data_IF_377836427206
#
_entry.id   IF_377836427206
#
_cell.length_a   1.000
_cell.length_b   1.000
_cell.length_c   1.000
_cell.angle_alpha   90.00
_cell.angle_beta   90.00
_cell.angle_gamma   90.00
#
_symmetry.space_group_name_H-M   'P 1'
#
loop_
_entity.id
_entity.type
_entity.pdbx_description
1 polymer ?
#
# COMPACT_ATOMS: atom_id res chain seq x y z
N UNK A 1 -9.94 -10.91 12.64
CA UNK A 1 -8.85 -12.11 12.43
C UNK A 1 -7.39 -11.52 11.97
N UNK A 2 -6.37 -12.29 12.73
CA UNK A 2 -4.93 -11.41 12.25
C UNK A 2 -3.79 -12.09 11.78
N UNK A 3 -3.84 -11.80 10.41
CA UNK A 3 -2.70 -12.11 9.42
C UNK A 3 -1.70 -11.42 9.68
N UNK A 4 -0.22 -12.05 9.10
CA UNK A 4 1.03 -11.63 8.35
C UNK A 4 1.47 -12.04 7.15
N UNK A 5 2.51 -11.56 6.21
CA UNK A 5 2.62 -12.13 5.33
C UNK A 5 4.59 -11.86 5.35
N UNK A 6 5.13 -13.06 5.91
CA UNK A 6 6.06 -12.47 6.65
C UNK A 6 7.14 -13.76 6.16
N UNK A 7 6.35 -15.06 5.91
CA UNK A 7 7.09 -16.09 5.60
C UNK A 7 7.04 -16.65 4.00
N UNK A 8 8.33 -16.91 3.48
CA UNK A 8 8.49 -17.46 2.53
C UNK A 8 7.74 -19.29 2.20
N UNK A 9 6.21 -18.75 1.61
CA UNK A 9 5.72 -20.48 1.95
C UNK A 9 5.37 -20.47 0.27
N UNK A 10 5.31 -21.64 -0.02
CA UNK A 10 5.09 -22.30 -1.36
C UNK A 10 3.65 -22.56 -1.63
N UNK A 11 3.73 -21.88 -2.91
CA UNK A 11 2.30 -21.35 -3.83
C UNK A 11 2.16 -22.40 -4.12
N UNK A 12 1.28 -23.72 -4.99
CA UNK A 12 0.92 -24.92 -5.33
C UNK A 12 1.91 -25.68 -5.12
N UNK A 13 2.57 -25.81 -3.86
CA UNK A 13 4.12 -26.83 -3.82
C UNK A 13 5.35 -26.06 -3.96
N UNK A 14 5.48 -24.79 -4.83
CA UNK A 14 6.96 -24.11 -5.58
C UNK A 14 6.88 -22.98 -4.34
N UNK A 15 8.48 -22.85 -4.48
CA UNK A 15 8.20 -21.71 -3.90
C UNK A 15 9.09 -20.91 -5.19
N UNK A 16 8.15 -19.54 -4.73
CA UNK A 16 8.35 -18.79 -5.54
C UNK A 16 9.58 -17.46 -4.97
N UNK A 17 10.78 -17.16 -6.26
CA UNK A 17 11.49 -15.77 -6.45
C UNK A 17 10.89 -14.48 -6.37
N UNK A 18 9.95 -14.37 -7.02
CA UNK A 18 9.14 -12.97 -6.92
C UNK A 18 7.61 -13.05 -6.93
N UNK A 19 7.61 -12.26 -5.91
CA UNK A 19 5.66 -12.36 -5.87
C UNK A 19 4.87 -12.38 -6.97
N UNK A 20 6.09 -11.38 -8.12
CA UNK A 20 5.37 -11.01 -9.35
C UNK A 20 5.40 -12.17 -10.38
N UNK A 21 4.22 -12.83 -10.90
CA UNK A 21 3.91 -14.27 -11.57
C UNK A 21 3.68 -13.88 -12.73
N UNK A 22 3.13 -12.45 -13.29
CA UNK A 22 2.78 -11.72 -14.57
C UNK A 22 3.47 -10.60 -14.50
N UNK A 23 4.19 -9.86 -15.26
CA UNK A 23 4.96 -10.89 -16.50
C UNK A 23 5.64 -11.89 -16.02
N UNK A 24 6.34 -12.74 -16.78
CA UNK A 24 6.77 -14.59 -16.27
C UNK A 24 8.20 -13.75 -15.85
N UNK A 25 8.61 -12.67 -15.85
CA UNK A 25 10.28 -12.00 -16.25
C UNK A 25 10.30 -11.94 -14.25
N UNK A 26 9.01 -11.68 -13.86
CA UNK A 26 8.95 -11.15 -11.98
C UNK A 26 8.88 -9.80 -11.48
N UNK A 27 9.30 -9.29 -13.11
CA UNK A 27 9.20 -7.61 -12.31
C UNK A 27 8.33 -6.66 -12.78
N UNK A 28 8.11 -5.78 -12.02
CA UNK A 28 6.72 -4.97 -12.52
C UNK A 28 7.43 -3.84 -13.78
N UNK A 29 6.29 -4.19 -15.00
CA UNK A 29 6.56 -3.76 -16.10
C UNK A 29 6.83 -1.98 -16.31
N UNK A 30 7.47 -1.49 -15.47
CA UNK A 30 7.78 0.61 -14.92
C UNK A 30 7.91 0.79 -16.29
N UNK A 31 6.98 1.83 -16.61
CA UNK A 31 6.94 2.56 -18.04
C UNK A 31 8.51 3.89 -17.71
N UNK A 32 9.02 3.59 -19.11
CA UNK A 32 10.13 4.66 -18.89
C UNK A 32 9.55 5.93 -19.22
N UNK A 33 10.68 7.14 -18.23
CA UNK A 33 10.25 8.39 -18.10
C UNK A 33 9.13 8.84 -17.52
N UNK A 34 8.17 7.82 -16.86
CA UNK A 34 7.14 8.01 -15.68
C UNK A 34 7.51 8.94 -14.78
N UNK A 35 7.34 10.33 -14.25
CA UNK A 35 7.39 10.67 -13.22
C UNK A 35 6.52 10.91 -12.30
N UNK A 36 6.72 10.10 -11.05
CA UNK A 36 5.87 9.92 -10.27
C UNK A 36 5.24 11.21 -9.34
N UNK A 37 4.69 11.80 -8.38
CA UNK A 37 4.08 12.35 -7.58
C UNK A 37 5.85 13.46 -7.25
N UNK A 38 6.55 12.59 -6.29
CA UNK A 38 7.75 13.23 -6.12
C UNK A 38 8.99 13.68 -7.05
N UNK A 39 8.90 13.03 -8.32
CA UNK A 39 9.54 13.03 -9.08
C UNK A 39 9.75 14.30 -10.05
N UNK A 40 7.26 14.73 -10.12
CA UNK A 40 7.26 16.06 -10.72
C UNK A 40 7.54 17.12 -9.95
N UNK A 41 7.37 16.71 -8.50
CA UNK A 41 7.90 17.60 -7.76
C UNK A 41 9.45 18.20 -7.77
N UNK A 42 9.79 17.42 -7.67
CA UNK A 42 11.89 17.65 -8.05
C UNK A 42 12.08 18.69 -8.67
N UNK A 43 10.93 18.10 -10.08
CA UNK A 43 11.41 18.44 -11.46
C UNK A 43 10.73 19.84 -11.70
N UNK A 44 10.23 20.22 -10.78
CA UNK A 44 9.50 21.87 -10.67
C UNK A 44 10.36 22.46 -9.90
N UNK A 45 11.89 22.03 -9.49
CA UNK A 45 12.62 22.67 -8.70
C UNK A 45 12.12 22.44 -6.99
N UNK A 46 10.88 22.07 -6.55
CA UNK A 46 11.00 21.91 -5.41
C UNK A 46 11.29 21.38 -4.82
N UNK A 47 12.33 21.18 -3.43
CA UNK A 47 12.90 20.24 -2.52
C UNK A 47 12.35 19.47 -1.30
N UNK A 48 12.95 18.28 -1.05
CA UNK A 48 11.96 17.16 -0.15
C UNK A 48 12.33 17.96 0.96
N UNK A 49 13.00 19.02 1.16
CA UNK A 49 13.02 20.10 2.52
C UNK A 49 12.23 21.24 2.40
N UNK A 50 11.54 21.70 1.67
CA UNK A 50 10.69 22.93 1.48
C UNK A 50 9.76 22.89 2.72
N UNK A 51 8.96 21.70 2.70
CA UNK A 51 7.71 21.86 3.67
C UNK A 51 7.60 20.00 4.09
N UNK A 52 6.39 19.51 4.62
CA UNK A 52 6.10 18.41 5.20
C UNK A 52 6.04 17.73 3.92
N UNK A 53 5.80 18.20 3.00
CA UNK A 53 4.20 17.38 1.78
C UNK A 53 6.03 17.00 1.19
N UNK A 54 7.18 17.36 0.68
CA UNK A 54 8.13 16.39 0.59
C UNK A 54 8.80 15.54 1.45
N UNK A 55 8.30 15.32 2.36
CA UNK A 55 8.58 14.02 3.00
C UNK A 55 7.88 13.02 2.92
N UNK A 56 8.44 11.84 2.97
CA UNK A 56 7.59 10.23 2.56
C UNK A 56 6.37 10.30 3.88
N UNK A 57 5.27 9.60 3.20
CA UNK A 57 4.44 9.41 4.11
C UNK A 57 4.49 8.74 5.64
N UNK A 58 5.27 7.76 5.33
CA UNK A 58 5.68 7.43 6.95
C UNK A 58 6.33 8.33 7.42
N UNK A 59 7.27 8.96 7.78
CA UNK A 59 7.75 10.08 8.13
C UNK A 59 6.84 10.87 9.02
N UNK A 60 6.18 11.30 7.91
CA UNK A 60 4.58 12.11 8.35
C UNK A 60 3.65 11.69 9.29
N UNK A 61 3.84 10.14 9.69
CA UNK A 61 2.81 9.39 10.45
C UNK A 61 1.79 9.23 9.68
N UNK A 62 1.54 9.44 8.38
CA UNK A 62 -0.01 9.13 7.50
C UNK A 62 -0.52 8.07 6.49
N UNK A 63 0.45 7.17 6.05
CA UNK A 63 0.28 5.88 5.93
C UNK A 63 1.75 5.13 5.94
N UNK A 64 2.17 4.17 6.19
CA UNK A 64 3.32 2.71 5.33
C UNK A 64 2.80 2.41 4.05
N UNK A 65 3.77 2.59 3.32
CA UNK A 65 3.67 1.79 1.41
C UNK A 65 2.60 2.50 0.94
N UNK A 66 2.82 2.12 -0.28
CA UNK A 66 1.63 2.88 -1.22
C UNK A 66 0.70 1.60 -1.75
N UNK A 67 -0.82 2.30 -2.18
CA UNK A 67 -2.13 1.70 -2.18
C UNK A 67 -2.47 0.76 -0.78
N UNK A 68 -2.72 -0.22 -0.87
CA UNK A 68 -3.34 -1.10 0.29
C UNK A 68 -2.30 -1.48 1.07
N UNK A 69 -2.93 -2.02 2.04
CA UNK A 69 -1.83 -2.82 3.33
C UNK A 69 -1.26 -4.04 2.51
N UNK A 70 -2.40 -4.53 2.08
CA UNK A 70 -1.89 -6.07 1.96
C UNK A 70 -0.90 -5.76 0.07
N UNK A 71 -1.19 -5.61 0.09
CA UNK A 71 -0.71 -5.29 -1.53
C UNK A 71 1.31 -4.86 -1.35
N UNK A 72 1.47 -3.83 0.10
CA UNK A 72 3.09 -3.66 0.04
C UNK A 72 2.62 -3.96 1.78
N UNK A 73 2.85 -4.82 2.45
CA UNK A 73 3.09 -5.41 3.52
C UNK A 73 3.98 -4.45 4.24
N UNK A 74 4.29 -4.07 5.03
CA UNK A 74 5.50 -3.60 5.93
C UNK A 74 6.74 -4.68 5.78
N UNK A 75 8.21 -4.24 6.15
CA UNK A 75 8.70 -5.59 6.30
C UNK A 75 9.35 -5.66 7.99
N UNK A 76 8.84 -4.45 8.47
CA UNK A 76 8.79 -4.83 10.01
C UNK A 76 7.14 -4.35 10.08
N UNK A 77 6.76 -5.46 10.89
CA UNK A 77 5.08 -5.37 11.76
C UNK A 77 4.50 -5.47 10.39
N UNK A 78 4.40 -6.30 9.54
CA UNK A 78 3.61 -7.06 8.66
C UNK A 78 1.70 -7.68 9.07
N UNK A 79 1.75 -7.11 10.32
CA UNK A 79 -0.02 -7.80 10.66
C UNK A 79 -0.61 -6.98 10.47
N UNK A 80 -1.54 -8.41 9.86
CA UNK A 80 -2.98 -7.16 9.21
C UNK A 80 -4.26 -8.08 10.21
N UNK A 81 -5.03 -7.42 10.60
CA UNK A 81 -6.45 -7.42 11.33
C UNK A 81 -7.63 -7.38 10.51
N UNK A 82 -8.45 -8.29 10.08
CA UNK A 82 -9.62 -8.60 9.00
C UNK A 82 -10.36 -8.68 9.59
N UNK A 83 -11.59 -7.48 9.77
CA UNK A 83 -13.08 -7.74 10.60
C UNK A 83 -14.00 -7.83 9.48
N UNK A 84 -14.81 -8.44 9.25
CA UNK A 84 -15.60 -8.59 8.21
C UNK A 84 -17.09 -8.81 9.07
N UNK A 85 -18.39 -8.00 8.77
CA UNK A 85 -19.68 -7.82 8.96
C UNK A 85 -20.22 -8.09 7.41
N UNK A 86 -21.33 -7.94 7.96
CA UNK A 86 -22.61 -8.60 6.31
C UNK A 86 -22.29 -7.45 5.14
N UNK A 87 -21.75 -5.91 5.31
CA UNK A 87 -21.65 -5.55 4.79
C UNK A 87 -19.95 -4.73 4.60
N UNK A 88 -19.65 -5.17 4.98
CA UNK A 88 -18.25 -4.17 5.07
C UNK A 88 -16.91 -5.33 5.40
N UNK A 89 -15.86 -5.03 5.20
CA UNK A 89 -14.71 -5.72 5.45
C UNK A 89 -13.72 -4.53 6.12
N UNK A 90 -13.06 -4.56 7.18
CA UNK A 90 -12.12 -3.68 6.75
C UNK A 90 -10.61 -4.62 7.30
N UNK A 91 -9.66 -3.74 6.74
CA UNK A 91 -8.62 -4.22 6.74
C UNK A 91 -7.61 -3.28 7.58
N UNK A 92 -6.53 -3.48 8.96
CA UNK A 92 -5.81 -2.78 9.89
C UNK A 92 -4.43 -3.37 9.81
N UNK A 93 -3.64 -2.28 9.48
CA UNK A 93 -2.43 -2.70 10.08
C UNK A 93 -1.86 -2.52 11.08
N UNK A 94 -1.21 -2.81 11.62
CA UNK A 94 -0.65 -2.43 13.03
C UNK A 94 -0.22 -1.24 12.66
N UNK A 95 1.32 -1.10 11.67
CA UNK A 95 1.83 -0.16 11.54
C UNK A 95 1.18 1.15 11.09
N UNK A 96 1.55 2.15 11.66
CA UNK A 96 0.72 3.92 11.57
C UNK A 96 -0.64 3.07 11.54
N UNK A 97 -1.43 1.98 12.32
CA UNK A 97 -2.55 1.99 12.28
C UNK A 97 -3.67 2.30 11.19
N UNK A 98 -3.16 2.16 9.91
CA UNK A 98 -4.11 2.43 8.48
C UNK A 98 -5.05 1.55 8.30
N UNK A 99 -5.91 2.20 8.44
CA UNK A 99 -7.39 0.82 7.69
C UNK A 99 -8.15 1.32 6.65
N UNK A 100 -8.35 0.47 6.12
CA UNK A 100 -9.03 0.52 4.70
C UNK A 100 -10.39 -0.28 5.23
N UNK A 101 -11.37 0.38 4.89
CA UNK A 101 -12.83 0.23 4.39
C UNK A 101 -12.88 -0.19 3.15
N UNK A 102 -13.88 -1.83 3.37
CA UNK A 102 -13.88 -2.16 2.14
C UNK A 102 -15.63 -2.84 1.99
N UNK A 103 -16.29 -1.95 0.81
CA UNK A 103 -18.21 -2.09 0.75
C UNK A 103 -18.46 -3.80 -0.10
N UNK A 104 -18.93 -4.51 0.39
CA UNK A 104 -19.69 -5.53 0.23
C UNK A 104 -20.80 -4.97 -0.58
N UNK A 105 -21.05 -5.02 -2.10
CA UNK A 105 -22.10 -5.33 -2.92
C UNK A 105 -22.15 -4.39 -3.47
N UNK A 106 -21.31 -2.90 -3.21
CA UNK A 106 -21.54 -1.83 -3.68
C UNK A 106 -21.12 -1.58 -4.79
N UNK A 107 -21.35 -0.49 -5.38
CA UNK A 107 -21.11 0.56 -6.49
C UNK A 107 -19.99 1.52 -5.77
N UNK A 108 -18.81 1.54 -6.83
CA UNK A 108 -18.07 2.86 -6.42
C UNK A 108 -19.00 4.20 -6.00
N UNK A 109 -18.15 5.02 -5.08
CA UNK A 109 -18.44 6.44 -4.78
C UNK A 109 -19.31 7.27 -6.25
N UNK A 110 -19.83 8.11 -6.45
CA UNK A 110 -20.21 9.07 -7.56
C UNK A 110 -19.53 10.21 -7.88
N UNK A 111 -18.30 10.10 -7.21
CA UNK A 111 -17.16 11.50 -6.92
C UNK A 111 -15.79 10.69 -7.26
N UNK A 112 -14.92 11.59 -7.97
CA UNK A 112 -13.64 11.84 -7.90
C UNK A 112 -12.81 11.83 -6.70
N UNK A 113 -12.85 11.71 -5.91
CA UNK A 113 -12.60 12.45 -4.22
C UNK A 113 -11.23 11.43 -3.74
N UNK A 114 -9.91 11.65 -4.64
CA UNK A 114 -8.65 11.05 -4.66
C UNK A 114 -8.61 10.55 -2.74
N UNK A 115 -8.54 9.00 -2.63
CA UNK A 115 -7.72 9.14 -0.88
C UNK A 115 -6.62 8.22 -1.07
N UNK A 116 -5.97 8.50 0.35
CA UNK A 116 -4.78 7.27 0.54
C UNK A 116 -5.51 5.86 0.19
N UNK A 117 -6.34 5.13 0.71
CA UNK A 117 -6.90 3.56 0.69
C UNK A 117 -7.69 3.56 -0.43
N UNK A 118 -7.47 4.23 -1.35
CA UNK A 118 -8.63 4.45 -2.82
C UNK A 118 -10.18 4.25 -2.15
N UNK A 119 -11.01 4.21 -3.04
CA UNK A 119 -12.37 4.12 -2.71
C UNK A 119 -12.79 2.12 -3.20
N UNK A 120 -12.88 1.41 -2.35
CA UNK A 120 -13.30 -0.18 -2.22
C UNK A 120 -14.44 -0.86 -2.18
N UNK A 121 -14.48 -1.38 -3.10
CA UNK A 121 -15.45 -2.37 -3.15
C UNK A 121 -15.47 -3.71 -3.22
N UNK A 122 -16.42 -4.47 -3.24
CA UNK A 122 -16.23 -5.83 -3.51
C UNK A 122 -17.49 -6.82 -3.48
N UNK A 123 -17.23 -8.49 -4.11
CA UNK A 123 -18.34 -9.06 -4.22
C UNK A 123 -17.61 -10.67 -4.30
N UNK A 124 -18.72 -11.51 -3.71
CA UNK A 124 -18.20 -12.65 -3.74
C UNK A 124 -18.01 -13.62 -5.15
N UNK A 125 -17.49 -14.29 -5.52
CA UNK A 125 -16.74 -15.38 -6.32
C UNK A 125 -16.65 -16.80 -5.59
N UNK A 126 -18.02 -17.01 -5.23
CA UNK A 126 -17.69 -18.82 -4.78
C UNK A 126 -17.18 -18.17 -3.55
N UNK A 127 -16.20 -18.99 -2.89
CA UNK A 127 -15.06 -18.77 -1.36
C UNK A 127 -14.14 -17.58 -1.75
N UNK A 128 -13.91 -17.06 -3.02
CA UNK A 128 -13.12 -16.15 -3.17
C UNK A 128 -13.70 -14.90 -3.22
N UNK A 129 -13.12 -13.57 -1.78
CA UNK A 129 -13.57 -12.40 -1.95
C UNK A 129 -13.16 -11.58 -3.11
N UNK A 130 -13.16 -10.65 -3.83
CA UNK A 130 -13.13 -9.93 -4.66
C UNK A 130 -13.25 -8.43 -4.67
N UNK A 131 -12.07 -7.77 -4.50
CA UNK A 131 -12.28 -6.43 -4.20
C UNK A 131 -11.70 -5.68 -5.68
N UNK A 132 -12.37 -4.44 -5.87
CA UNK A 132 -11.78 -3.59 -6.95
C UNK A 132 -11.77 -1.88 -5.76
N UNK A 133 -10.81 -1.32 -6.19
CA UNK A 133 -9.83 -0.38 -5.79
C UNK A 133 -9.52 0.62 -7.07
N UNK A 134 -10.37 2.23 -7.06
CA UNK A 134 -9.75 2.98 -7.68
C UNK A 134 -9.69 4.52 -6.30
N UNK A 135 -9.67 5.45 -7.11
CA UNK A 135 -9.25 6.74 -6.57
C UNK A 135 -7.72 6.71 -5.51
N UNK A 136 -7.25 6.49 -5.40
CA UNK A 136 -6.02 6.63 -4.67
C UNK A 136 -5.34 7.90 -4.98
N UNK A 137 -4.99 8.72 -4.15
CA UNK A 137 -3.69 9.37 -4.00
C UNK A 137 -2.24 9.67 -4.69
N UNK A 138 -2.27 9.98 -5.67
CA UNK A 138 -0.63 9.76 -6.35
C UNK A 138 0.58 10.26 -5.61
N UNK A 139 0.14 10.88 -4.60
CA UNK A 139 0.89 11.42 -3.79
C UNK A 139 2.00 10.27 -2.78
N UNK A 140 1.04 9.03 -2.50
CA UNK A 140 1.49 7.90 -1.77
C UNK A 140 2.52 7.18 -3.16
N UNK A 141 2.88 7.52 -4.22
CA UNK A 141 3.56 6.64 -5.26
C UNK A 141 4.65 6.84 -4.52
N UNK A 142 5.46 5.85 -4.82
CA UNK A 142 6.99 5.27 -4.05
C UNK A 142 7.71 4.21 -5.28
N UNK A 143 8.73 5.11 -5.91
CA UNK A 143 9.58 4.55 -7.20
C UNK A 143 10.41 3.38 -6.38
N UNK A 144 10.71 2.87 -5.30
CA UNK A 144 10.89 1.53 -4.28
C UNK A 144 10.04 0.36 -4.26
N UNK A 145 8.54 0.48 -4.04
CA UNK A 145 7.57 -0.30 -4.42
C UNK A 145 6.42 -0.27 -5.56
N UNK A 146 5.74 0.55 -5.24
CA UNK A 146 4.49 0.74 -6.28
C UNK A 146 4.17 2.08 -6.97
N UNK A 147 4.07 2.41 -8.07
CA UNK A 147 4.30 4.29 -8.63
C UNK A 147 2.89 3.75 -8.83
N UNK A 148 1.74 5.36 -8.63
CA UNK A 148 0.72 5.75 -8.91
C UNK A 148 0.59 6.75 -9.73
N UNK A 149 -0.30 6.32 -11.00
CA UNK A 149 -0.55 7.73 -11.04
C UNK A 149 -2.67 8.30 -10.87
N UNK A 150 -2.98 8.99 -11.13
CA UNK A 150 -4.26 9.47 -11.19
C UNK A 150 -5.41 8.00 -12.02
N UNK A 151 -4.78 7.18 -12.38
CA UNK A 151 -5.53 6.27 -13.36
C UNK A 151 -5.42 4.74 -12.59
N UNK A 152 -4.69 4.85 -11.52
CA UNK A 152 -4.25 2.93 -11.30
C UNK A 152 -5.40 2.46 -10.46
N UNK A 153 -5.44 1.62 -10.59
CA UNK A 153 -6.74 0.69 -10.57
C UNK A 153 -6.48 -0.54 -9.99
N UNK A 154 -6.42 -1.15 -9.14
CA UNK A 154 -6.51 -2.08 -8.33
C UNK A 154 -7.38 -3.51 -8.02
N UNK A 155 -6.85 -4.50 -8.89
CA UNK A 155 -8.15 -5.97 -8.34
C UNK A 155 -7.48 -6.66 -7.47
N UNK A 156 -8.02 -7.19 -6.21
CA UNK A 156 -7.43 -7.89 -5.78
C UNK A 156 -8.51 -9.43 -5.41
N UNK A 157 -7.45 -10.62 -4.50
CA UNK A 157 -8.79 -11.66 -4.59
C UNK A 157 -8.44 -12.38 -2.91
N UNK A 158 -8.79 -12.39 -2.31
CA UNK A 158 -8.88 -13.12 -0.72
C UNK A 158 -9.54 -14.06 -1.03
N UNK A 159 -8.64 -15.82 -1.16
CA UNK A 159 -9.15 -17.10 -1.45
C UNK A 159 -8.77 -17.94 0.23
N UNK A 160 -9.87 -18.04 1.04
CA UNK A 160 -9.37 -19.05 2.34
C UNK A 160 -8.45 -20.47 1.44
N UNK A 161 -7.15 -21.08 1.96
CA UNK A 161 -6.86 -22.53 1.36
C UNK A 161 -6.74 -23.07 2.17
N UNK A 162 -6.64 -22.88 3.50
CA UNK A 162 -6.79 -23.45 4.47
C UNK A 162 -7.22 -22.69 5.89
N UNK A 163 -7.53 -23.34 6.60
CA UNK A 163 -8.06 -22.61 8.29
C UNK A 163 -7.01 -21.26 8.70
N UNK A 164 -5.74 -21.62 8.51
CA UNK A 164 -4.54 -20.92 8.61
C UNK A 164 -4.01 -19.97 7.54
N UNK A 165 -4.42 -20.12 6.54
CA UNK A 165 -4.02 -19.32 4.92
C UNK A 165 -4.89 -18.48 4.40
N UNK A 166 -4.67 -17.58 3.84
CA UNK A 166 -5.44 -17.10 2.39
C UNK A 166 -4.24 -16.58 1.18
N UNK A 167 -4.61 -17.41 0.31
CA UNK A 167 -4.28 -16.62 -0.82
C UNK A 167 -4.89 -15.61 -1.10
N UNK A 168 -3.84 -14.68 -0.90
CA UNK A 168 -3.76 -12.97 -1.79
C UNK A 168 -3.29 -13.17 -3.02
N UNK A 169 -4.16 -12.63 -4.01
CA UNK A 169 -3.87 -12.66 -5.13
C UNK A 169 -4.28 -10.94 -5.52
N UNK A 170 -3.37 -10.12 -6.40
CA UNK A 170 -3.55 -8.82 -7.12
C UNK A 170 -3.35 -8.88 -8.43
N UNK A 171 -3.80 -7.75 -9.15
CA UNK A 171 -3.45 -7.19 -10.50
C UNK A 171 -3.68 -5.52 -10.29
N UNK A 172 -2.48 -4.97 -10.71
CA UNK A 172 -2.91 -3.94 -11.03
C UNK A 172 -2.46 -3.38 -12.48
N UNK A 173 -3.50 -2.46 -12.63
CA UNK A 173 -3.58 -1.43 -14.18
C UNK A 173 -3.36 -0.22 -13.84
N UNK A 174 -2.36 0.40 -14.21
CA UNK A 174 -2.31 2.20 -14.75
C UNK A 174 -1.08 2.04 -15.94
N UNK A 175 -2.03 2.32 -16.67
CA UNK A 175 -1.81 2.67 -18.50
C UNK A 175 -0.80 3.76 -18.00
N UNK A 176 -0.42 4.94 -17.47
CA UNK A 176 0.43 6.07 -17.57
C UNK A 176 1.82 5.70 -16.49
N UNK A 177 1.67 4.84 -15.82
CA UNK A 177 2.85 4.11 -14.75
C UNK A 177 3.33 2.61 -15.47
N UNK A 178 2.78 2.05 -15.90
CA UNK A 178 3.35 0.51 -16.30
C UNK A 178 2.53 0.52 -18.15
N UNK A 179 3.76 -0.54 -18.44
CA UNK A 179 4.09 -0.50 -19.82
C UNK A 179 2.30 -1.65 -20.39
N UNK A 180 2.28 -2.55 -19.51
CA UNK A 180 0.92 -3.58 -19.27
C UNK A 180 0.38 -3.84 -17.99
N UNK A 181 -0.50 -4.60 -17.61
CA UNK A 181 -1.17 -4.93 -16.32
C UNK A 181 -0.10 -5.54 -15.70
N UNK A 182 0.21 -5.77 -13.90
CA UNK A 182 0.70 -6.56 -13.51
C UNK A 182 0.48 -7.47 -12.45
N UNK A 183 0.53 -8.86 -11.99
CA UNK A 183 -0.50 -9.46 -11.11
C UNK A 183 0.79 -10.12 -10.02
N UNK A 184 0.38 -10.15 -9.27
CA UNK A 184 1.19 -11.36 -7.91
C UNK A 184 0.54 -11.75 -6.98
N UNK A 185 1.00 -12.46 -6.33
CA UNK A 185 0.51 -13.29 -4.89
C UNK A 185 1.35 -13.67 -3.67
N UNK A 186 0.45 -13.72 -2.59
CA UNK A 186 1.12 -14.29 -1.17
C UNK A 186 0.33 -14.74 -1.00
N UNK A 187 1.10 -15.29 0.42
CA UNK A 187 0.25 -16.32 1.73
C UNK A 187 0.13 -15.42 2.61
N UNK A 188 -1.28 -15.18 3.06
CA UNK A 188 -1.21 -14.27 4.66
C UNK A 188 -1.72 -15.56 5.76
N UNK A 189 -0.47 -15.59 6.45
CA UNK A 189 -0.39 -16.86 7.08
C UNK A 189 -1.36 -16.32 8.73
N UNK A 190 -2.16 -17.16 9.38
CA UNK A 190 -2.80 -16.50 10.49
C UNK A 190 -2.08 -16.56 11.73
N UNK A 191 -1.77 -15.18 12.74
CA UNK A 191 -1.38 -15.31 13.64
C UNK A 191 -1.48 -16.01 14.42
N UNK A 192 -1.10 -16.10 15.80
CA UNK A 192 -0.84 -17.19 16.70
C UNK A 192 -1.95 -17.05 17.62
N UNK A 193 -2.95 -17.54 18.25
CA UNK A 193 -4.43 -16.83 19.25
C UNK A 193 -3.58 -15.51 20.90
N UNK A 194 -2.34 -15.82 20.73
CA UNK A 194 -1.74 -14.95 21.98
C UNK A 194 -1.06 -13.76 21.31
N UNK A 195 -0.55 -14.01 19.86
CA UNK A 195 -0.69 -12.38 19.09
C UNK A 195 -1.53 -11.28 19.14
N UNK A 196 -1.23 -10.11 19.42
CA UNK A 196 -2.01 -9.15 19.27
C UNK A 196 -1.80 -8.05 18.70
N UNK A 197 -2.84 -7.38 18.53
CA UNK A 197 -2.56 -5.78 17.43
C UNK A 197 -1.88 -4.99 18.72
N UNK A 198 -0.84 -4.25 18.63
CA UNK A 198 -0.28 -3.20 19.18
C UNK A 198 -0.44 -1.91 18.68
N UNK A 199 -1.07 -0.62 19.69
CA UNK A 199 -1.08 0.31 19.44
C UNK A 199 0.30 0.56 18.93
N UNK A 200 -0.03 1.75 17.38
CA UNK A 200 1.39 2.42 16.78
C UNK A 200 0.94 3.83 16.96
N UNK A 201 1.70 4.48 17.92
CA UNK A 201 1.97 5.64 18.42
C UNK A 201 2.97 6.99 17.12
N UNK A 202 2.91 6.68 16.23
CA UNK A 202 3.64 7.80 15.34
C UNK A 202 4.02 8.97 15.84
N UNK A 203 2.82 9.65 15.89
CA UNK A 203 3.26 10.92 16.06
C UNK A 203 3.77 11.47 17.29
N UNK A 204 3.37 10.90 18.44
CA UNK A 204 4.23 10.89 19.74
C UNK A 204 6.03 10.52 19.72
N UNK A 205 6.47 9.94 18.73
CA UNK A 205 8.08 9.61 18.58
C UNK A 205 8.47 10.48 17.41
N UNK A 206 7.59 10.69 16.59
CA UNK A 206 7.67 11.53 15.62
C UNK A 206 8.92 12.92 15.69
N UNK A 207 9.92 12.81 16.42
CA UNK A 207 10.83 13.72 16.16
C UNK A 207 11.96 14.11 15.32
N UNK A 208 11.70 13.56 14.28
CA UNK A 208 12.80 13.35 12.98
C UNK A 208 12.10 14.39 11.71
N UNK A 209 10.63 14.58 11.99
CA UNK A 209 10.50 15.43 11.35
C UNK A 209 10.84 17.04 11.40
N UNK A 210 9.91 17.19 12.52
CA UNK A 210 10.71 18.49 12.58
C UNK A 210 11.84 18.86 12.81
N UNK A 211 12.77 18.01 13.08
CA UNK A 211 14.34 18.53 13.10
C UNK A 211 14.94 18.13 11.42
N UNK A 212 14.63 17.72 10.71
CA UNK A 212 15.00 17.86 9.33
C UNK A 212 14.77 18.88 8.96
N UNK A 213 13.58 19.69 9.08
CA UNK A 213 12.53 20.84 8.41
C UNK A 213 13.35 21.94 8.69
N UNK A 214 13.95 21.39 10.21
CA UNK A 214 14.55 22.95 11.24
C UNK A 214 15.98 23.07 10.96
N UNK A 215 16.63 21.99 10.46
CA UNK A 215 17.80 21.44 9.86
C UNK A 215 18.18 22.50 8.61
N UNK A 216 17.35 22.09 7.48
CA UNK A 216 17.26 22.50 6.58
C UNK A 216 16.73 24.44 6.55
N UNK A 217 16.40 24.81 7.55
CA UNK A 217 15.74 26.15 7.38
C UNK A 217 17.41 26.51 8.20
N UNK A 218 18.48 26.07 8.93
CA UNK A 218 19.52 26.41 9.33
C UNK A 218 20.18 26.83 8.37
N UNK A 219 20.79 25.57 7.31
CA UNK A 219 21.37 25.74 6.42
C UNK A 219 21.34 26.60 5.62
N UNK A 220 19.84 26.98 5.45
CA UNK A 220 19.84 28.03 4.75
C UNK A 220 19.66 29.40 4.69
N UNK A 221 19.85 29.35 5.95
CA UNK A 221 20.52 31.28 6.76
C UNK A 221 22.16 31.13 6.93
N UNK A 222 22.71 30.03 6.40
CA UNK A 222 24.06 29.84 6.65
C UNK A 222 24.81 30.39 5.34
N UNK A 223 24.07 29.48 4.18
CA UNK A 223 24.18 30.13 3.13
C UNK A 223 23.79 31.39 2.41
N UNK A 224 23.31 31.99 3.13
CA UNK A 224 22.31 33.45 2.79
C UNK A 224 23.23 34.46 2.89
N UNK A 225 24.64 34.07 4.45
CA UNK A 225 24.96 35.21 5.12
C UNK A 225 26.46 34.61 4.11
#
# INVERSE_FOLDING_TARGET
MLFRSAELIPINGEYKTSVIYHPMDGRIPRREGFLDFHAKRRASGLKDTDGPEGQNLSGRCLMFGAAVPSLTPGMMNPNLQIVQTKDHIMVLTEMIHDARIIRINENHLPFNIPQWMGDSVASWEGDTLVVHSINFRPEQSSSRTITLSDEFELTERYTLVSDDEILYEFTVVDNKAYEQPFSGHRILTRNRPEERVYEYACHEGNYSLPGILAGARRLESENNN
#
